data_IF_503419184934
#
_entry.id   IF_503419184934
#
_cell.length_a   1.000
_cell.length_b   1.000
_cell.length_c   1.000
_cell.angle_alpha   90.00
_cell.angle_beta   90.00
_cell.angle_gamma   90.00
#
_symmetry.space_group_name_H-M   'P 1'
#
loop_
_entity.id
_entity.type
_entity.pdbx_description
1 polymer ?
#
# COMPACT_ATOMS: atom_id res chain seq x y z
N UNK A 1 34.89 8.11 21.33
CA UNK A 1 33.70 8.40 22.71
C UNK A 1 33.09 9.35 22.49
N UNK A 2 33.13 10.25 22.11
CA UNK A 2 32.25 12.46 22.39
C UNK A 2 30.82 11.76 21.39
N UNK A 3 30.94 11.33 20.10
CA UNK A 3 29.95 11.56 19.52
C UNK A 3 29.16 9.93 19.81
N UNK A 4 29.51 8.98 20.16
CA UNK A 4 29.26 7.76 20.39
C UNK A 4 27.95 8.29 22.17
N UNK A 5 28.54 9.08 22.79
CA UNK A 5 27.92 9.70 24.39
C UNK A 5 26.62 10.88 23.69
N UNK A 6 27.45 11.69 22.68
CA UNK A 6 26.22 12.56 21.74
C UNK A 6 25.04 11.95 21.60
N UNK A 7 25.53 10.74 20.67
CA UNK A 7 24.11 10.09 20.14
C UNK A 7 23.46 9.42 21.02
N UNK A 8 23.94 8.74 21.68
CA UNK A 8 23.36 7.69 23.50
C UNK A 8 22.50 8.89 24.22
N UNK A 9 22.88 9.78 24.90
CA UNK A 9 22.31 11.29 25.59
C UNK A 9 21.43 11.90 24.64
N UNK A 10 21.35 11.79 23.78
CA UNK A 10 20.18 12.56 22.26
C UNK A 10 18.83 11.56 22.46
N UNK A 11 19.58 10.42 22.05
CA UNK A 11 18.58 9.45 22.22
C UNK A 11 17.74 8.98 23.22
N UNK A 12 18.69 9.23 24.46
CA UNK A 12 17.54 9.08 25.30
C UNK A 12 16.96 9.85 25.76
N UNK A 13 17.45 11.66 25.80
CA UNK A 13 16.48 12.53 25.62
C UNK A 13 14.95 12.65 24.89
N UNK A 14 15.48 12.22 23.62
CA UNK A 14 14.49 11.79 22.67
C UNK A 14 13.16 11.15 23.11
N UNK A 15 13.95 9.69 23.80
CA UNK A 15 12.94 9.20 24.08
C UNK A 15 12.29 9.19 25.14
N UNK A 16 12.72 9.42 26.40
CA UNK A 16 12.21 9.20 27.67
C UNK A 16 11.74 11.10 28.24
N UNK A 17 12.14 11.65 27.48
CA UNK A 17 12.01 13.41 27.73
C UNK A 17 10.92 14.30 26.86
N UNK A 18 11.09 13.61 25.45
CA UNK A 18 10.32 14.14 24.32
C UNK A 18 9.05 13.31 24.21
N UNK A 19 9.10 12.23 24.28
CA UNK A 19 7.54 11.34 23.79
C UNK A 19 6.88 11.37 25.06
N UNK A 20 5.27 10.92 24.09
CA UNK A 20 4.24 11.28 25.03
C UNK A 20 4.29 10.17 25.63
N UNK A 21 4.15 10.48 27.55
CA UNK A 21 3.95 9.68 28.49
C UNK A 21 2.93 8.66 28.26
N UNK A 22 1.65 9.13 27.71
CA UNK A 22 0.57 7.97 27.91
C UNK A 22 0.86 6.64 27.20
N UNK A 23 2.11 6.94 25.94
CA UNK A 23 1.83 5.65 25.57
C UNK A 23 3.10 4.49 25.80
N UNK A 24 3.92 5.69 26.65
CA UNK A 24 5.21 4.78 26.96
C UNK A 24 5.18 3.37 27.68
N UNK A 25 4.06 2.84 28.28
CA UNK A 25 4.04 1.28 28.38
C UNK A 25 3.08 0.40 27.90
N UNK A 26 2.63 0.90 26.46
CA UNK A 26 2.30 0.48 25.36
C UNK A 26 2.75 -0.53 24.74
N UNK A 27 2.73 -1.78 24.14
CA UNK A 27 3.32 -3.16 23.67
C UNK A 27 3.83 -2.33 22.53
N UNK A 28 5.18 -2.21 21.67
CA UNK A 28 6.03 -1.41 20.75
C UNK A 28 6.49 -0.22 20.85
N UNK A 29 5.98 0.63 21.93
CA UNK A 29 6.29 1.79 21.86
C UNK A 29 7.41 2.50 22.73
N UNK A 30 8.22 0.88 23.77
CA UNK A 30 9.46 1.85 24.17
C UNK A 30 11.18 1.93 23.14
N UNK A 31 10.50 1.58 21.87
CA UNK A 31 11.57 1.91 21.19
C UNK A 31 11.02 1.34 19.44
N UNK A 32 11.78 2.35 18.59
CA UNK A 32 11.61 1.61 17.42
C UNK A 32 12.10 0.55 16.24
N UNK A 33 13.18 0.07 17.95
CA UNK A 33 14.10 -1.15 16.78
C UNK A 33 13.14 -2.22 16.47
N UNK A 34 11.79 -2.45 17.20
CA UNK A 34 11.03 -4.15 17.19
C UNK A 34 10.42 -3.63 15.73
N UNK A 35 9.56 -2.27 15.93
CA UNK A 35 8.94 -2.07 14.77
C UNK A 35 9.77 -2.26 13.22
N UNK A 36 11.29 -1.24 12.98
CA UNK A 36 11.65 -1.89 12.10
C UNK A 36 12.45 -3.22 11.78
N UNK A 37 12.38 -4.10 12.90
CA UNK A 37 13.20 -5.47 12.97
C UNK A 37 11.44 -5.92 11.91
N UNK A 38 10.16 -5.63 12.38
CA UNK A 38 9.17 -6.33 11.80
C UNK A 38 8.96 -6.00 10.50
N UNK A 39 9.39 -4.79 9.68
CA UNK A 39 9.03 -4.15 8.58
C UNK A 39 10.42 -4.69 7.64
N UNK A 40 11.75 -4.79 8.17
CA UNK A 40 12.70 -5.56 7.47
C UNK A 40 12.28 -7.21 7.72
N UNK A 41 11.92 -7.72 8.55
CA UNK A 41 11.80 -9.20 8.07
C UNK A 41 10.50 -9.48 7.28
N UNK A 42 9.53 -8.43 6.85
CA UNK A 42 8.62 -8.31 6.11
C UNK A 42 8.86 -8.26 4.58
N UNK A 43 9.47 -7.07 4.39
CA UNK A 43 10.53 -7.47 3.15
C UNK A 43 11.15 -8.45 2.78
N UNK A 44 11.94 -8.71 3.30
CA UNK A 44 12.89 -10.23 3.63
C UNK A 44 11.91 -11.33 3.42
N UNK A 45 10.93 -11.72 3.77
CA UNK A 45 10.01 -12.77 3.62
C UNK A 45 9.16 -12.47 2.11
N UNK A 46 8.20 -11.34 1.92
CA UNK A 46 7.92 -11.53 0.99
C UNK A 46 8.64 -11.17 -0.32
N UNK A 47 9.44 -10.60 -0.37
CA UNK A 47 10.83 -10.65 -1.57
C UNK A 47 11.55 -11.78 -1.43
N UNK A 48 12.17 -12.75 -0.73
CA UNK A 48 12.74 -13.63 -0.65
C UNK A 48 12.50 -15.32 0.23
N UNK A 49 12.03 -14.98 1.29
CA UNK A 49 12.06 -16.23 2.12
C UNK A 49 10.44 -17.19 1.57
N UNK A 50 9.46 -16.26 1.05
CA UNK A 50 8.11 -16.94 0.81
C UNK A 50 8.04 -17.84 -0.84
N UNK A 51 8.60 -16.61 -1.16
CA UNK A 51 8.89 -17.44 -3.20
C UNK A 51 9.57 -18.43 -2.91
N UNK A 52 10.99 -18.42 -2.13
CA UNK A 52 11.84 -19.48 -2.32
C UNK A 52 10.83 -20.63 -1.73
N UNK A 53 10.51 -20.68 -0.63
CA UNK A 53 9.57 -21.70 0.09
C UNK A 53 8.52 -22.51 -0.68
N UNK A 54 7.84 -21.62 -1.46
CA UNK A 54 6.82 -21.59 -2.12
C UNK A 54 6.99 -22.23 -3.84
N UNK A 55 8.17 -21.78 -4.37
CA UNK A 55 9.08 -22.45 -5.73
C UNK A 55 8.34 -24.01 -5.78
N UNK A 56 8.87 -24.74 -5.40
CA UNK A 56 8.22 -26.05 -5.10
C UNK A 56 6.85 -26.74 -4.83
N UNK A 57 6.46 -25.48 -4.14
CA UNK A 57 4.78 -26.00 -3.69
C UNK A 57 3.73 -25.49 -4.66
N UNK A 58 2.24 -25.87 -4.23
CA UNK A 58 0.85 -25.98 -5.00
C UNK A 58 0.50 -24.78 -4.50
N UNK A 59 -0.11 -23.42 -5.28
CA UNK A 59 -0.71 -22.35 -4.75
C UNK A 59 -1.95 -22.81 -3.87
N UNK A 60 -1.59 -22.30 -2.33
CA UNK A 60 -2.70 -22.65 -1.66
C UNK A 60 -4.23 -21.85 -1.62
N UNK A 61 -4.86 -22.73 -1.91
CA UNK A 61 -6.77 -22.41 -1.77
C UNK A 61 -7.37 -21.69 -0.42
N UNK A 62 -6.84 -20.64 -0.31
CA UNK A 62 -6.78 -19.98 0.93
C UNK A 62 -8.36 -18.68 0.75
N UNK A 63 -9.01 -19.20 -0.22
CA UNK A 63 -10.66 -18.54 -0.60
C UNK A 63 -11.37 -17.56 0.75
N UNK A 64 -11.77 -18.64 1.87
CA UNK A 64 -12.18 -18.34 3.01
C UNK A 64 -11.79 -17.83 3.78
N UNK A 65 -10.69 -18.00 4.09
CA UNK A 65 -9.89 -16.98 5.06
C UNK A 65 -9.61 -15.93 4.67
N UNK A 66 -9.40 -15.46 3.08
CA UNK A 66 -8.93 -14.28 2.63
C UNK A 66 -10.47 -13.38 2.77
N UNK A 67 -11.68 -14.11 2.11
CA UNK A 67 -13.08 -13.48 2.98
C UNK A 67 -12.90 -12.54 4.11
N UNK A 68 -13.20 -13.97 5.14
CA UNK A 68 -13.19 -13.43 6.93
C UNK A 68 -12.24 -12.34 7.09
N UNK A 69 -10.77 -12.57 6.71
CA UNK A 69 -9.63 -11.36 6.89
C UNK A 69 -10.24 -9.99 5.99
N UNK A 70 -10.63 -10.29 5.08
CA UNK A 70 -10.85 -8.85 3.97
C UNK A 70 -12.22 -8.30 5.16
N UNK A 71 -13.42 -9.64 5.62
CA UNK A 71 -14.16 -8.57 6.64
C UNK A 71 -13.97 -8.03 7.75
N UNK A 72 -12.71 -8.57 8.48
CA UNK A 72 -12.40 -8.12 9.41
C UNK A 72 -11.53 -6.65 9.45
N UNK A 73 -10.89 -6.80 8.59
CA UNK A 73 -10.17 -5.57 7.86
C UNK A 73 -11.48 -4.60 7.77
N UNK A 74 -12.20 -4.71 7.09
CA UNK A 74 -13.56 -3.59 7.35
C UNK A 74 -13.97 -3.29 8.02
N UNK A 75 -14.27 -3.92 8.90
CA UNK A 75 -14.63 -3.85 10.56
C UNK A 75 -13.78 -3.25 10.95
N UNK A 76 -12.32 -3.20 11.08
CA UNK A 76 -11.32 -2.52 12.11
C UNK A 76 -11.00 -1.09 11.22
N UNK A 77 -10.92 -1.04 9.78
CA UNK A 77 -11.26 0.46 9.54
C UNK A 77 -12.17 0.86 9.64
N UNK A 78 -13.49 0.38 9.85
CA UNK A 78 -14.34 0.97 10.21
C UNK A 78 -14.29 1.71 11.87
N UNK A 79 -14.59 0.73 12.53
CA UNK A 79 -13.91 1.20 14.03
C UNK A 79 -13.05 2.35 13.96
N UNK A 80 -11.88 2.43 13.59
CA UNK A 80 -10.91 3.74 13.78
C UNK A 80 -11.61 4.51 13.52
N UNK A 81 -12.17 4.95 11.95
CA UNK A 81 -12.14 5.83 10.99
C UNK A 81 -13.47 6.25 12.16
N UNK A 82 -14.44 5.52 13.13
CA UNK A 82 -15.31 6.29 13.76
C UNK A 82 -14.61 6.85 15.08
N UNK A 83 -13.43 6.03 15.70
CA UNK A 83 -12.84 6.39 16.60
C UNK A 83 -12.18 7.76 16.54
N UNK A 84 -11.45 8.15 15.16
CA UNK A 84 -10.83 9.19 14.74
C UNK A 84 -12.34 10.47 14.68
N UNK A 85 -12.87 9.80 13.90
CA UNK A 85 -13.91 10.94 14.02
C UNK A 85 -14.84 11.50 15.18
N UNK A 86 -15.57 10.35 16.17
CA UNK A 86 -15.98 10.74 17.47
C UNK A 86 -14.57 11.39 18.41
N UNK A 87 -13.59 11.48 18.10
CA UNK A 87 -12.35 11.68 19.29
C UNK A 87 -11.76 13.58 18.70
N UNK A 88 -12.12 13.22 17.59
CA UNK A 88 -11.75 14.64 16.61
C UNK A 88 -12.57 15.45 15.14
N UNK A 89 -12.48 14.20 14.42
CA UNK A 89 -13.06 15.00 12.75
C UNK A 89 -14.25 14.81 12.73
N UNK A 90 -15.00 14.84 13.69
CA UNK A 90 -16.65 15.15 13.36
C UNK A 90 -17.25 16.07 13.88
N UNK A 91 -15.89 17.27 13.95
CA UNK A 91 -16.44 18.44 14.33
C UNK A 91 -15.94 19.14 15.54
N UNK A 92 -15.19 18.30 16.16
CA UNK A 92 -14.52 19.24 17.43
C UNK A 92 -12.97 19.92 16.84
N UNK A 93 -12.23 18.80 16.02
CA UNK A 93 -10.81 19.33 15.29
C UNK A 93 -10.70 20.86 14.84
N UNK A 94 -9.93 21.54 13.98
CA UNK A 94 -9.83 22.33 13.18
C UNK A 94 -9.25 21.75 12.09
N UNK A 95 -9.93 22.02 10.73
CA UNK A 95 -9.27 21.33 9.40
C UNK A 95 -7.76 22.30 9.19
N UNK A 96 -7.70 23.47 9.51
CA UNK A 96 -6.65 24.56 9.40
C UNK A 96 -5.80 24.01 9.98
N UNK A 97 -5.55 23.93 11.13
CA UNK A 97 -4.18 24.01 12.37
C UNK A 97 -5.01 23.24 13.67
N UNK A 98 -4.53 21.92 13.97
CA UNK A 98 -4.89 21.39 15.27
C UNK A 98 -3.86 20.46 15.70
N UNK A 99 -3.16 21.65 17.43
CA UNK A 99 -2.72 21.33 18.42
C UNK A 99 -2.91 19.83 18.55
N UNK A 100 -2.05 18.84 19.06
CA UNK A 100 -2.25 17.96 19.68
C UNK A 100 -2.50 18.00 21.28
N UNK A 101 -3.25 17.31 21.56
CA UNK A 101 -3.86 17.77 23.18
C UNK A 101 -3.06 16.31 24.19
N UNK A 102 -1.97 16.85 24.65
CA UNK A 102 -1.77 15.64 25.43
C UNK A 102 -2.11 15.31 26.85
N UNK A 103 -3.53 15.72 27.01
CA UNK A 103 -4.17 15.98 28.51
C UNK A 103 -5.16 14.62 28.55
N UNK A 104 -5.02 14.16 30.34
CA UNK A 104 -5.66 12.77 29.84
C UNK A 104 -7.02 13.33 29.99
N UNK A 105 -7.77 14.45 29.13
CA UNK A 105 -9.07 14.01 28.90
C UNK A 105 -9.51 12.57 27.87
N UNK A 106 -11.30 12.44 28.21
CA UNK A 106 -11.68 11.08 27.68
C UNK A 106 -10.96 11.16 26.09
N UNK A 107 -11.22 12.92 25.16
CA UNK A 107 -11.03 12.49 23.76
C UNK A 107 -9.82 12.46 23.11
N UNK A 108 -8.73 13.02 24.02
CA UNK A 108 -7.33 13.29 23.98
C UNK A 108 -6.87 11.43 24.14
N UNK A 109 -7.00 11.07 24.94
CA UNK A 109 -6.57 9.74 25.41
C UNK A 109 -7.70 8.53 24.45
N UNK A 110 -8.71 8.71 23.95
CA UNK A 110 -9.48 7.82 23.00
C UNK A 110 -8.43 8.02 21.60
N UNK A 111 -8.30 9.19 20.92
CA UNK A 111 -7.86 9.84 19.96
C UNK A 111 -6.55 9.19 20.23
N UNK A 112 -5.27 9.31 21.30
CA UNK A 112 -3.75 8.46 21.22
C UNK A 112 -4.20 6.39 21.03
N UNK A 113 -5.29 6.12 22.04
CA UNK A 113 -5.29 4.78 21.62
C UNK A 113 -5.93 4.43 20.21
N UNK A 114 -6.67 5.36 19.44
CA UNK A 114 -7.20 5.45 18.16
C UNK A 114 -5.92 5.03 17.20
N UNK A 115 -5.27 6.17 17.55
CA UNK A 115 -3.83 6.47 16.92
C UNK A 115 -3.01 5.09 16.71
N UNK A 116 -2.95 4.11 18.46
CA UNK A 116 -2.35 3.07 18.65
C UNK A 116 -2.62 2.07 17.72
N UNK A 117 -3.99 1.80 18.21
CA UNK A 117 -4.59 0.73 17.20
C UNK A 117 -4.31 0.56 15.61
N UNK A 118 -4.44 2.09 15.44
CA UNK A 118 -4.57 2.25 13.54
C UNK A 118 -3.10 1.78 13.39
N UNK A 119 -1.75 2.30 14.29
CA UNK A 119 -0.20 1.49 14.31
C UNK A 119 -0.29 0.05 14.35
N UNK A 120 -0.85 -0.60 14.97
CA UNK A 120 -1.12 -2.19 14.96
C UNK A 120 -2.04 -2.80 13.78
N UNK A 121 -2.38 -1.64 12.82
CA UNK A 121 -3.21 -2.45 12.38
C UNK A 121 -2.48 -2.54 10.76
N UNK A 122 -1.81 -1.26 10.99
CA UNK A 122 -0.44 -1.65 9.78
C UNK A 122 0.17 -2.94 10.04
N UNK A 123 0.67 -3.37 11.17
CA UNK A 123 1.20 -5.31 10.41
C UNK A 123 -0.14 -5.91 10.29
N UNK A 124 -1.14 -6.19 10.88
CA UNK A 124 -2.43 -6.72 10.17
C UNK A 124 -2.50 -6.72 8.44
N UNK A 125 -1.98 -5.66 8.06
CA UNK A 125 -2.16 -5.46 6.36
C UNK A 125 -1.23 -6.08 6.00
N UNK A 126 0.38 -6.74 6.72
CA UNK A 126 1.36 -7.48 5.63
C UNK A 126 0.32 -8.71 5.79
N UNK A 127 -0.47 -9.30 6.47
CA UNK A 127 -1.56 -10.44 5.50
C UNK A 127 -1.57 -10.40 4.15
N UNK A 128 -1.58 -9.09 3.78
CA UNK A 128 -2.46 -8.98 2.27
C UNK A 128 -1.43 -10.02 0.99
N UNK A 129 -0.01 -9.15 1.77
CA UNK A 129 0.94 -9.83 0.70
C UNK A 129 1.09 -10.98 1.21
N UNK A 130 1.53 -11.42 2.28
CA UNK A 130 1.62 -13.07 2.47
C UNK A 130 0.55 -14.08 1.87
N UNK A 131 -0.66 -13.57 2.16
CA UNK A 131 -1.46 -14.06 0.76
C UNK A 131 -1.42 -13.92 -0.94
N UNK A 132 -0.74 -13.14 -0.91
CA UNK A 132 0.03 -13.00 -2.39
C UNK A 132 0.78 -14.09 -3.08
N UNK A 133 1.74 -14.14 -2.13
CA UNK A 133 3.01 -15.06 -1.86
C UNK A 133 2.74 -16.16 -2.11
N UNK A 134 1.35 -16.82 -0.65
CA UNK A 134 1.03 -18.19 -0.75
C UNK A 134 0.12 -18.90 -1.65
N UNK A 135 -0.68 -17.94 -2.45
CA UNK A 135 -1.29 -18.03 -3.87
C UNK A 135 -0.21 -18.24 -5.00
N UNK A 136 0.89 -17.83 -4.95
CA UNK A 136 1.90 -17.52 -6.02
C UNK A 136 1.17 -16.48 -7.01
N UNK A 137 0.64 -15.27 -6.72
CA UNK A 137 0.34 -13.87 -7.15
C UNK A 137 1.43 -13.05 -6.60
N UNK A 138 2.34 -13.21 -7.48
CA UNK A 138 3.40 -12.43 -7.56
C UNK A 138 3.55 -11.00 -8.44
N UNK A 139 2.32 -11.46 -9.44
CA UNK A 139 1.70 -9.68 -9.95
C UNK A 139 1.35 -9.00 -8.83
N UNK A 140 0.93 -9.46 -7.80
CA UNK A 140 -0.15 -8.96 -6.93
C UNK A 140 1.14 -7.75 -6.07
N UNK A 141 1.92 -8.84 -5.68
CA UNK A 141 3.01 -7.99 -5.04
C UNK A 141 4.32 -7.21 -5.51
N UNK A 142 3.49 -5.96 -6.04
CA UNK A 142 4.03 -4.51 -6.69
C UNK A 142 5.00 -4.03 -5.78
N UNK A 143 6.19 -2.78 -6.74
CA UNK A 143 7.08 -2.80 -5.75
C UNK A 143 6.09 -1.36 -4.82
N UNK A 144 4.75 -0.97 -4.91
CA UNK A 144 4.13 0.03 -4.70
C UNK A 144 4.06 -0.19 -3.17
N UNK A 145 2.84 -1.74 -3.55
CA UNK A 145 2.27 -2.32 -2.37
C UNK A 145 3.63 -3.16 -1.17
N UNK A 146 4.96 -3.61 -2.05
CA UNK A 146 5.45 -3.49 -0.88
C UNK A 146 6.45 -2.67 -0.18
N UNK A 147 6.67 -1.35 -0.91
CA UNK A 147 7.13 -0.15 -0.26
C UNK A 147 6.36 0.45 0.64
N UNK A 148 4.71 0.58 0.39
CA UNK A 148 3.83 0.97 1.00
C UNK A 148 3.79 0.37 2.21
N UNK A 149 3.20 -1.35 2.55
CA UNK A 149 3.65 -1.75 3.91
C UNK A 149 4.89 -2.00 4.37
N UNK A 150 5.68 -1.75 3.91
CA UNK A 150 7.01 -2.25 4.56
C UNK A 150 7.60 -0.61 5.36
N UNK A 151 7.09 0.39 4.92
CA UNK A 151 7.14 1.76 5.66
C UNK A 151 6.24 2.05 6.69
N UNK A 152 5.19 2.14 6.15
CA UNK A 152 3.76 2.38 7.07
C UNK A 152 3.78 2.82 8.18
N UNK A 153 3.82 1.20 8.84
CA UNK A 153 4.21 0.72 10.24
C UNK A 153 5.16 1.78 10.82
N UNK A 154 6.48 1.64 10.28
CA UNK A 154 7.56 2.88 10.75
C UNK A 154 7.29 4.06 10.76
N UNK A 155 6.83 4.67 9.79
CA UNK A 155 6.27 6.18 9.42
C UNK A 155 5.03 6.37 10.56
N UNK A 156 4.36 5.58 10.92
CA UNK A 156 3.25 5.90 11.93
C UNK A 156 3.51 5.34 13.39
N UNK A 157 4.59 4.94 13.85
CA UNK A 157 5.30 4.56 14.91
C UNK A 157 5.49 6.08 15.76
N UNK A 158 6.23 6.83 14.90
CA UNK A 158 7.19 8.31 14.87
C UNK A 158 5.86 8.67 15.20
N UNK A 159 4.57 8.76 14.65
CA UNK A 159 3.30 9.41 15.07
C UNK A 159 2.77 9.31 16.62
N UNK A 160 1.96 7.85 16.68
CA UNK A 160 1.85 7.21 17.98
C UNK A 160 2.78 8.01 19.30
N UNK A 161 4.03 7.84 18.75
CA UNK A 161 5.35 8.23 20.06
C UNK A 161 4.99 9.76 20.40
N UNK A 162 4.99 10.32 19.59
CA UNK A 162 5.45 11.81 20.23
C UNK A 162 4.12 12.88 19.47
N UNK A 163 3.57 12.40 18.40
CA UNK A 163 2.05 13.28 18.29
C UNK A 163 0.90 12.52 18.26
N UNK A 164 0.68 11.43 19.37
CA UNK A 164 -0.74 10.66 18.94
C UNK A 164 -2.52 11.19 19.15
N UNK A 165 -2.59 12.38 18.24
CA UNK A 165 -3.76 13.47 18.19
C UNK A 165 -3.34 14.17 17.12
N UNK A 166 -4.25 15.73 16.92
CA UNK A 166 -4.14 16.53 16.63
C UNK A 166 -3.80 16.32 14.96
N UNK A 167 -2.99 17.25 14.55
CA UNK A 167 -3.35 17.75 12.68
C UNK A 167 -2.70 16.44 12.16
N UNK A 168 -1.37 15.33 12.55
CA UNK A 168 -1.03 14.34 12.07
C UNK A 168 -2.09 13.61 11.97
N UNK A 169 -2.98 13.10 12.74
CA UNK A 169 -4.22 12.23 13.05
C UNK A 169 -5.03 12.14 11.43
N UNK A 170 -5.36 13.50 10.86
CA UNK A 170 -5.85 13.27 9.75
C UNK A 170 -5.63 12.19 8.40
N UNK A 171 -4.14 11.97 7.95
CA UNK A 171 -3.88 10.95 7.20
C UNK A 171 -4.37 9.93 7.45
N UNK A 172 -4.65 9.27 8.90
CA UNK A 172 -5.10 8.03 9.53
C UNK A 172 -6.54 8.27 9.07
N UNK A 173 -7.12 8.82 9.50
CA UNK A 173 -8.27 9.18 9.42
C UNK A 173 -9.21 9.30 7.84
N UNK A 174 -8.62 9.75 6.72
CA UNK A 174 -8.89 9.58 5.37
C UNK A 174 -8.48 8.12 4.92
N UNK A 175 -7.28 7.75 5.46
CA UNK A 175 -6.41 5.97 5.12
C UNK A 175 -7.77 5.01 5.67
N UNK A 176 -8.44 5.21 6.78
CA UNK A 176 -9.19 4.17 7.65
C UNK A 176 -10.49 4.13 6.25
N UNK A 177 -11.05 5.17 5.88
CA UNK A 177 -12.55 5.71 5.60
C UNK A 177 -11.87 4.85 4.11
N UNK A 178 -10.71 4.86 2.94
CA UNK A 178 -10.85 4.48 1.62
C UNK A 178 -10.31 2.94 2.36
N UNK A 179 -9.82 2.43 3.32
CA UNK A 179 -9.85 0.92 3.86
C UNK A 179 -10.40 0.82 3.91
N UNK A 180 -11.89 0.97 4.41
CA UNK A 180 -13.33 0.66 4.32
C UNK A 180 -13.51 0.18 3.29
N UNK A 181 -13.36 1.18 2.42
CA UNK A 181 -14.13 1.08 0.57
C UNK A 181 -13.59 0.02 -0.06
N UNK A 182 -11.64 0.14 0.29
CA UNK A 182 -10.58 -0.56 -0.79
C UNK A 182 -10.55 -2.38 -0.01
N UNK A 183 -11.03 -2.56 1.48
CA UNK A 183 -11.18 -3.81 2.10
C UNK A 183 -12.56 -4.99 1.36
N UNK A 184 -13.74 -3.87 1.78
CA UNK A 184 -14.66 -4.05 0.75
C UNK A 184 -14.86 -4.58 -0.76
N UNK A 185 -13.66 -4.19 -1.36
CA UNK A 185 -13.42 -4.69 -2.74
C UNK A 185 -12.81 -5.80 -2.78
N UNK A 186 -11.94 -6.04 -1.65
CA UNK A 186 -11.46 -7.44 -2.23
C UNK A 186 -12.11 -8.64 -1.38
N UNK A 187 -12.38 -8.37 -0.46
CA UNK A 187 -13.84 -9.15 0.36
C UNK A 187 -14.82 -9.58 -0.77
N UNK A 188 -15.29 -8.92 -1.63
CA UNK A 188 -16.16 -8.88 -2.91
C UNK A 188 -15.41 -10.09 -4.14
N UNK A 189 -14.02 -9.13 -3.92
CA UNK A 189 -13.31 -9.91 -5.28
C UNK A 189 -13.05 -11.19 -4.73
N UNK A 190 -12.58 -11.65 -3.70
CA UNK A 190 -12.63 -13.34 -2.72
C UNK A 190 -13.43 -14.10 -3.02
N UNK A 191 -14.94 -13.47 -3.09
CA UNK A 191 -16.10 -14.29 -3.24
C UNK A 191 -16.11 -15.22 -4.56
N UNK A 192 -15.33 -14.49 -5.39
CA UNK A 192 -14.84 -15.82 -6.93
C UNK A 192 -15.34 -14.66 -8.10
N UNK A 193 -15.34 -15.54 -9.01
CA UNK A 193 -15.68 -15.13 -10.41
C UNK A 193 -17.14 -14.58 -10.65
N UNK A 194 -18.03 -15.46 -10.40
CA UNK A 194 -19.23 -14.57 -10.24
C UNK A 194 -19.47 -13.35 -9.85
N UNK A 195 -18.74 -13.02 -8.48
CA UNK A 195 -18.90 -11.17 -7.91
C UNK A 195 -17.66 -10.65 -8.94
N UNK A 196 -16.67 -10.65 -9.51
CA UNK A 196 -15.93 -9.60 -10.22
C UNK A 196 -16.48 -9.68 -11.14
N UNK A 197 -17.78 -9.97 -11.56
CA UNK A 197 -18.49 -9.25 -13.18
C UNK A 197 -18.74 -8.08 -12.35
N UNK A 198 -19.46 -7.47 -10.89
CA UNK A 198 -20.07 -6.60 -10.39
C UNK A 198 -19.18 -5.48 -9.83
N UNK A 199 -18.05 -6.00 -10.45
CA UNK A 199 -16.67 -5.35 -9.56
C UNK A 199 -16.10 -4.39 -10.55
N UNK A 200 -17.15 -3.38 -11.77
CA UNK A 200 -16.39 -2.79 -12.56
C UNK A 200 -15.96 -0.92 -12.33
N UNK A 201 -16.00 -1.00 -10.66
CA UNK A 201 -15.40 0.83 -10.12
C UNK A 201 -14.31 -0.08 -9.44
N UNK A 202 -13.47 -0.75 -10.11
CA UNK A 202 -11.84 -1.12 -9.60
C UNK A 202 -11.19 0.63 -10.15
N UNK A 203 -11.05 1.12 -11.20
CA UNK A 203 -11.15 2.09 -11.61
C UNK A 203 -10.97 3.77 -10.37
N UNK A 204 -12.59 3.67 -9.97
CA UNK A 204 -12.78 4.60 -9.30
C UNK A 204 -12.10 4.13 -7.50
N UNK A 205 -11.99 3.28 -7.72
CA UNK A 205 -11.06 2.62 -6.48
C UNK A 205 -10.10 3.42 -6.18
N UNK A 206 -9.32 3.26 -7.15
CA UNK A 206 -7.61 3.99 -7.21
C UNK A 206 -8.19 5.45 -7.62
N UNK A 207 -8.43 5.76 -8.11
CA UNK A 207 -8.80 7.47 -8.44
C UNK A 207 -9.24 8.11 -6.69
N UNK A 208 -10.10 7.07 -5.74
CA UNK A 208 -10.23 7.63 -5.00
C UNK A 208 -9.30 7.93 -3.74
N UNK A 209 -8.05 6.65 -3.89
CA UNK A 209 -6.68 6.29 -3.64
C UNK A 209 -6.06 7.60 -3.51
N UNK A 210 -6.49 8.11 -4.97
CA UNK A 210 -4.95 9.29 -5.33
C UNK A 210 -5.60 10.65 -4.66
N UNK A 211 -6.98 10.80 -4.59
CA UNK A 211 -7.59 12.21 -3.85
C UNK A 211 -7.14 11.85 -2.30
N UNK A 212 -7.12 10.62 -1.83
CA UNK A 212 -6.76 11.04 -0.28
C UNK A 212 -5.46 11.24 -0.57
N UNK A 213 -4.53 11.28 -1.00
CA UNK A 213 -3.11 11.19 -1.16
C UNK A 213 -3.45 13.12 -1.00
N UNK A 214 -4.16 13.38 -2.66
CA UNK A 214 -3.61 14.84 -2.86
C UNK A 214 -4.36 15.78 -1.26
N UNK A 215 -5.34 15.00 -0.23
CA UNK A 215 -6.37 15.56 0.73
C UNK A 215 -5.43 15.76 1.63
N UNK A 216 -4.74 14.39 1.89
CA UNK A 216 -3.80 14.98 2.92
C UNK A 216 -2.36 15.45 2.66
N UNK A 217 -2.06 15.36 1.66
CA UNK A 217 -0.81 17.13 1.04
C UNK A 217 -1.33 18.51 1.20
N UNK A 218 -2.74 18.55 0.87
CA UNK A 218 -2.85 19.97 0.91
C UNK A 218 -3.23 20.38 2.42
N UNK A 219 -3.90 19.23 3.24
CA UNK A 219 -3.77 19.47 4.42
C UNK A 219 -2.76 19.21 5.20
N UNK A 220 -1.59 18.66 5.11
CA UNK A 220 -0.05 18.65 5.67
C UNK A 220 0.37 20.19 4.98
N UNK A 221 0.40 20.33 3.92
CA UNK A 221 1.28 21.45 3.47
C UNK A 221 0.40 22.97 3.52
N UNK A 222 -0.46 23.21 4.04
CA UNK A 222 -1.00 24.20 4.40
C UNK A 222 -0.45 24.77 5.86
N UNK A 223 0.09 24.40 6.63
CA UNK A 223 0.89 24.10 7.58
C UNK A 223 2.09 25.13 7.30
N UNK A 224 2.73 25.09 5.87
CA UNK A 224 3.34 25.74 5.90
C UNK A 224 3.44 27.45 5.44
N UNK A 225 2.02 27.87 5.45
CA UNK A 225 1.62 28.36 4.58
C UNK A 225 1.04 29.70 6.23
N UNK A 226 0.35 28.74 7.12
CA UNK A 226 0.35 29.18 8.01
C UNK A 226 -0.29 28.01 9.30
N UNK A 227 1.08 28.50 10.35
CA UNK A 227 0.77 27.61 11.59
C UNK A 227 0.38 28.05 12.56
N UNK A 228 -0.82 28.67 12.79
CA UNK A 228 -0.82 30.06 14.08
C UNK A 228 -0.81 28.92 15.44
N UNK A 229 -1.30 27.51 15.34
CA UNK A 229 -1.04 26.28 16.63
C UNK A 229 0.29 25.78 17.06
N UNK A 230 1.22 26.65 16.46
CA UNK A 230 2.64 26.13 16.63
C UNK A 230 3.23 24.53 16.03
N UNK A 231 2.49 23.81 15.48
CA UNK A 231 2.55 22.52 15.29
C UNK A 231 4.23 22.27 15.07
N UNK A 232 4.50 21.22 14.89
CA UNK A 232 5.95 21.03 14.42
C UNK A 232 5.69 19.91 13.26
N UNK A 233 6.84 21.90 12.40
CA UNK A 233 7.08 21.26 11.33
C UNK A 233 7.53 20.02 10.18
N UNK A 234 8.31 19.69 11.74
CA UNK A 234 9.08 18.15 11.24
C UNK A 234 8.34 16.95 10.87
N UNK A 235 7.07 17.15 11.27
CA UNK A 235 5.93 15.64 10.84
C UNK A 235 4.94 16.49 9.19
N UNK A 236 5.15 17.69 9.52
CA UNK A 236 4.26 18.39 8.37
C UNK A 236 5.10 17.86 6.78
N UNK A 237 6.19 17.94 7.20
CA UNK A 237 7.36 17.62 5.99
C UNK A 237 7.18 16.11 6.31
N UNK A 238 7.37 14.98 7.02
CA UNK A 238 7.49 13.66 6.86
C UNK A 238 6.36 13.34 6.66
N UNK A 239 4.64 13.51 6.74
CA UNK A 239 3.72 13.19 6.35
C UNK A 239 3.18 13.79 4.61
N UNK A 240 3.54 14.76 4.47
CA UNK A 240 3.38 15.58 2.91
C UNK A 240 4.49 14.64 2.03
N UNK A 241 6.08 14.58 2.35
CA UNK A 241 6.81 13.63 1.67
C UNK A 241 6.31 12.21 1.15
N UNK A 242 5.34 11.60 2.63
CA UNK A 242 5.02 10.21 2.03
C UNK A 242 3.68 10.70 1.60
N UNK A 243 3.08 11.89 1.85
CA UNK A 243 1.39 11.86 0.38
C UNK A 243 2.39 12.42 -0.98
N UNK A 244 3.49 12.73 -1.49
CA UNK A 244 3.95 12.63 -2.25
C UNK A 244 4.60 11.85 -2.94
N UNK A 245 5.39 10.74 -2.67
CA UNK A 245 5.72 9.45 -2.99
C UNK A 245 4.50 8.65 -3.47
N UNK A 246 3.53 8.68 -2.39
CA UNK A 246 2.41 7.67 -2.57
C UNK A 246 1.62 7.78 -4.18
N UNK A 247 1.21 9.29 -3.86
CA UNK A 247 1.00 9.89 -4.98
C UNK A 247 1.49 9.15 -6.52
N UNK A 248 2.55 9.40 -6.69
CA UNK A 248 3.39 9.15 -7.29
C UNK A 248 3.74 7.62 -8.12
N UNK A 249 3.71 7.03 -7.19
CA UNK A 249 3.44 5.62 -6.81
C UNK A 249 2.32 4.87 -7.60
N UNK A 250 1.21 5.70 -7.13
CA UNK A 250 -0.42 5.13 -7.52
C UNK A 250 -0.71 5.96 -8.66
N UNK A 251 -0.11 7.05 -8.94
CA UNK A 251 -0.51 7.81 -10.24
C UNK A 251 -0.08 6.94 -11.74
N UNK A 252 1.76 6.61 -11.57
CA UNK A 252 2.35 5.61 -12.31
C UNK A 252 1.57 4.45 -12.19
N UNK A 253 1.26 3.48 -10.92
CA UNK A 253 0.31 2.14 -11.04
C UNK A 253 -1.13 2.83 -12.12
N UNK A 254 -1.53 3.52 -11.90
CA UNK A 254 -2.62 3.68 -12.72
C UNK A 254 -2.64 4.30 -14.20
N UNK A 255 -1.57 4.57 -14.58
CA UNK A 255 -1.10 4.94 -15.71
C UNK A 255 -0.78 3.74 -16.40
N UNK A 256 0.20 2.63 -16.21
CA UNK A 256 0.00 1.12 -16.68
C UNK A 256 -1.16 0.49 -16.74
N UNK A 257 -1.78 0.76 -15.77
CA UNK A 257 -3.44 -0.47 -15.12
C UNK A 257 -4.33 -0.06 -16.39
N UNK A 258 -4.47 1.43 -16.15
CA UNK A 258 -5.92 2.09 -17.29
C UNK A 258 -5.61 2.55 -18.47
N UNK A 259 -4.34 3.48 -18.68
CA UNK A 259 -3.77 4.09 -19.90
C UNK A 259 -3.10 3.69 -20.34
N UNK A 260 -2.17 2.64 -20.36
CA UNK A 260 -1.71 2.08 -21.23
C UNK A 260 -1.76 1.33 -21.93
N UNK A 261 -3.22 0.22 -20.99
CA UNK A 261 -4.03 -0.73 -22.41
C UNK A 261 -5.25 0.32 -23.45
N UNK A 262 -5.46 1.37 -23.25
CA UNK A 262 -5.85 2.01 -24.37
C UNK A 262 -4.85 2.41 -24.76
N UNK A 263 -3.36 2.35 -25.20
CA UNK A 263 -2.66 2.41 -26.41
C UNK A 263 -2.36 1.33 -27.09
N UNK A 264 -2.54 0.10 -26.91
CA UNK A 264 -2.86 -1.05 -27.69
C UNK A 264 -4.34 -1.13 -28.84
N UNK A 265 -4.16 -0.54 -29.11
CA UNK A 265 -4.68 -0.05 -30.38
C UNK A 265 -3.88 0.36 -31.38
N UNK A 266 -3.33 -0.53 -32.36
CA UNK A 266 -2.19 -0.08 -33.11
C UNK A 266 -2.95 -0.53 -34.58
N UNK A 267 -3.39 0.97 -35.44
CA UNK A 267 -4.12 0.44 -36.29
C UNK A 267 -2.88 0.05 -37.42
N UNK A 268 -2.88 -0.83 -38.10
CA UNK A 268 -2.21 -1.12 -39.57
C UNK A 268 -2.34 -0.18 -40.65
N UNK A 269 -1.37 -0.10 -41.61
CA UNK A 269 -1.33 0.74 -42.26
C UNK A 269 -2.60 0.69 -43.54
N UNK A 270 -3.05 -0.62 -43.23
CA UNK A 270 -4.69 -0.73 -44.22
C UNK A 270 -6.04 -0.85 -43.07
N UNK A 271 -5.63 0.08 -42.10
CA UNK A 271 -7.13 0.50 -41.35
C UNK A 271 -7.34 -0.27 -40.47
N UNK A 272 -7.05 -1.50 -40.01
CA UNK A 272 -7.43 -2.44 -39.13
C UNK A 272 -6.82 -2.86 -37.41
N UNK A 273 -7.77 -2.75 -36.80
CA UNK A 273 -7.79 -3.30 -35.30
C UNK A 273 -6.89 -4.33 -35.07
N UNK A 274 -5.72 -4.12 -34.80
CA UNK A 274 -4.73 -5.24 -34.02
C UNK A 274 -5.16 -5.80 -32.69
N UNK A 275 -5.73 -6.35 -31.95
CA UNK A 275 -6.02 -6.58 -30.37
C UNK A 275 -4.62 -7.63 -30.23
N UNK A 276 -3.67 -7.28 -29.58
CA UNK A 276 -2.17 -7.83 -28.85
C UNK A 276 -2.55 -8.30 -27.67
N UNK A 277 -2.87 -9.75 -27.63
CA UNK A 277 -2.67 -10.59 -26.57
C UNK A 277 -1.31 -11.10 -26.12
N UNK A 278 -0.90 -10.51 -25.16
CA UNK A 278 1.17 -11.24 -24.13
C UNK A 278 2.19 -11.67 -25.05
N UNK A 279 2.69 -11.13 -24.67
CA UNK A 279 4.68 -10.81 -25.11
C UNK A 279 5.06 -12.06 -25.76
N UNK A 280 4.51 -12.57 -27.07
CA UNK A 280 5.91 -13.32 -27.28
C UNK A 280 6.34 -12.95 -29.03
N UNK A 281 7.64 -12.05 -29.23
CA UNK A 281 7.52 -11.65 -30.32
C UNK A 281 8.56 -12.85 -31.10
N UNK A 282 7.29 -13.03 -31.83
CA UNK A 282 8.16 -13.89 -32.95
C UNK A 282 7.40 -13.31 -33.87
N UNK A 283 8.76 -12.77 -34.59
CA UNK A 283 8.26 -11.65 -36.06
C UNK A 283 7.90 -13.22 -37.14
N UNK A 284 6.89 -12.41 -37.44
CA UNK A 284 5.83 -12.93 -38.62
C UNK A 284 7.26 -13.85 -39.55
N UNK A 285 8.44 -13.13 -39.83
CA UNK A 285 9.03 -13.41 -40.87
C UNK A 285 9.53 -14.92 -40.31
N UNK A 286 10.36 -15.05 -39.46
CA UNK A 286 9.99 -16.88 -38.75
C UNK A 286 9.71 -17.66 -39.05
N UNK A 287 8.12 -17.21 -39.18
CA UNK A 287 7.34 -18.64 -39.00
C UNK A 287 7.23 -18.67 -40.25
N UNK A 288 7.00 -17.83 -41.31
CA UNK A 288 6.69 -18.01 -42.96
C UNK A 288 8.28 -18.61 -43.79
N UNK A 289 9.70 -18.17 -42.93
CA UNK A 289 10.80 -18.82 -43.41
C UNK A 289 11.04 -20.40 -43.12
N UNK A 290 10.57 -20.73 -42.15
CA UNK A 290 10.05 -22.00 -41.62
C UNK A 290 9.49 -23.09 -42.18
N UNK A 291 8.04 -22.88 -42.97
CA UNK A 291 6.90 -23.18 -43.39
C UNK A 291 8.25 -23.25 -44.87
N UNK A 292 8.35 -22.66 -45.45
CA UNK A 292 8.95 -22.46 -46.63
C UNK A 292 10.14 -23.62 -46.93
N UNK A 293 10.99 -23.73 -45.66
CA UNK A 293 11.69 -24.81 -45.60
C UNK A 293 11.40 -26.01 -45.32
N UNK A 294 10.27 -26.37 -44.70
CA UNK A 294 9.88 -27.88 -44.37
C UNK A 294 8.95 -28.04 -45.53
N UNK A 295 8.46 -26.90 -46.07
CA UNK A 295 7.96 -27.65 -48.08
C UNK A 295 9.07 -28.04 -48.66
N UNK A 296 10.22 -27.33 -48.76
CA UNK A 296 10.90 -27.35 -49.86
C UNK A 296 11.68 -28.66 -49.87
N UNK A 297 11.93 -29.70 -48.22
CA UNK A 297 12.40 -30.46 -47.60
C UNK A 297 11.53 -31.84 -47.94
N UNK A 298 9.87 -31.18 -47.91
CA UNK A 298 9.19 -32.49 -47.96
C UNK A 298 9.08 -32.70 -49.34
N UNK A 299 9.55 -31.49 -50.94
CA UNK A 299 9.26 -31.31 -51.87
C UNK A 299 10.72 -32.59 -52.54
N UNK A 300 11.95 -32.31 -51.97
CA UNK A 300 13.03 -32.67 -52.02
C UNK A 300 12.92 -34.42 -52.19
N UNK A 301 12.23 -34.79 -50.68
CA UNK A 301 12.00 -36.35 -50.42
C UNK A 301 11.16 -36.77 -51.57
N UNK A 302 10.20 -36.09 -51.68
CA UNK A 302 9.33 -37.06 -52.47
C UNK A 302 9.76 -37.49 -53.90
N UNK A 303 10.77 -36.04 -54.47
CA UNK A 303 11.32 -36.78 -55.50
C UNK A 303 12.52 -37.70 -55.90
N UNK A 304 13.01 -37.91 -54.70
CA UNK A 304 14.05 -38.82 -53.57
C UNK A 304 13.22 -40.24 -53.91
N UNK A 305 12.12 -40.29 -53.91
CA UNK A 305 11.02 -41.47 -53.41
C UNK A 305 10.44 -41.75 -54.80
N UNK A 306 10.91 -40.92 -56.09
CA UNK A 306 10.21 -41.40 -57.50
C UNK A 306 11.29 -42.01 -58.28
N UNK A 307 12.64 -42.23 -58.27
CA UNK A 307 14.08 -42.69 -58.69
C UNK A 307 13.97 -44.81 -58.43
#
# INVERSE_FOLDING_TARGET
MEILRMITVGWRDLMDNKSDPRVANWPLMSSPFPTIAMCLSYVFIVKFLGPKVMENRKPFKLRKIIVLYNFLQVVLSFYLFFEAGMSGWFGKYNLRCQPVDFSMNSDALRMANGSYLYYLSKFSEFLDTFFFVLRKRYDQVSTLHVIHHGIMPFSVWWGVKFMPGGHSTFFGFLNTFVHIVMYTYYMIAAIGPEMQKYLWWKKYLTILQMIQFVGIMVHAFQLFFSNPCNYPMSFAYWIGGHGVLFYFLFNNFYKQAYMAKKKKKVEDINGNVIKIQNQTILTQDKYNSKNEHEQREIEQNNLRNRL
#
